data_IF_340314590099
#
_entry.id   IF_340314590099
#
_cell.length_a   1.000
_cell.length_b   1.000
_cell.length_c   1.000
_cell.angle_alpha   90.00
_cell.angle_beta   90.00
_cell.angle_gamma   90.00
#
_symmetry.space_group_name_H-M   'P 1'
#
loop_
_entity.id
_entity.type
_entity.pdbx_description
1 polymer ?
#
# COMPACT_ATOMS: atom_id res chain seq x y z
N UNK A 1 -20.68 19.22 -16.86
CA UNK A 1 -20.45 19.53 -15.87
C UNK A 1 -18.97 19.25 -15.40
N UNK A 2 -18.09 19.66 -15.67
CA UNK A 2 -16.70 19.56 -15.18
C UNK A 2 -16.62 18.90 -13.51
N UNK A 3 -15.80 17.83 -13.46
CA UNK A 3 -15.57 17.22 -12.41
C UNK A 3 -15.37 18.05 -10.88
N UNK A 4 -16.05 18.54 -10.12
CA UNK A 4 -15.53 18.94 -8.84
C UNK A 4 -14.10 18.19 -8.16
N UNK A 5 -13.18 19.27 -8.23
CA UNK A 5 -11.98 19.21 -8.39
C UNK A 5 -12.01 18.39 -6.56
N UNK A 6 -12.39 17.19 -6.31
CA UNK A 6 -12.58 16.50 -4.83
C UNK A 6 -11.51 16.80 -4.00
N UNK A 7 -11.49 18.07 -2.60
CA UNK A 7 -10.92 17.92 -1.88
C UNK A 7 -10.45 16.37 -1.12
N UNK A 8 -8.96 16.28 -1.52
CA UNK A 8 -8.50 15.18 -0.98
C UNK A 8 -8.94 14.69 0.68
N UNK A 9 -9.86 13.46 0.44
CA UNK A 9 -10.75 13.74 2.06
C UNK A 9 -9.65 13.07 3.15
N UNK A 10 -9.02 13.42 4.40
CA UNK A 10 -8.31 13.61 5.30
C UNK A 10 -8.22 11.90 5.38
N UNK A 11 -6.71 11.18 5.69
CA UNK A 11 -6.83 9.92 6.29
C UNK A 11 -7.78 9.50 7.38
N UNK A 12 -8.05 9.95 8.36
CA UNK A 12 -9.08 9.99 9.20
C UNK A 12 -10.39 9.90 8.44
N UNK A 13 -11.03 10.47 7.68
CA UNK A 13 -12.18 9.89 7.49
C UNK A 13 -12.13 8.87 6.20
N UNK A 14 -10.85 8.79 5.12
CA UNK A 14 -10.86 7.36 4.76
C UNK A 14 -10.49 6.40 5.45
N UNK A 15 -10.06 6.22 6.53
CA UNK A 15 -9.93 5.31 7.63
C UNK A 15 -11.39 4.39 8.08
N UNK A 16 -11.97 5.49 8.30
CA UNK A 16 -13.34 5.51 9.09
C UNK A 16 -14.31 4.94 7.84
N UNK A 17 -14.40 4.83 7.00
CA UNK A 17 -14.95 4.49 5.64
C UNK A 17 -14.48 3.00 5.53
N UNK A 18 -13.22 2.85 5.63
CA UNK A 18 -12.88 1.44 5.25
C UNK A 18 -13.12 0.57 6.12
N UNK A 19 -13.63 1.03 7.95
CA UNK A 19 -14.07 -0.01 8.90
C UNK A 19 -15.40 -0.03 8.44
N UNK A 20 -16.24 0.84 7.61
CA UNK A 20 -17.55 1.12 7.08
C UNK A 20 -17.59 0.12 6.25
N UNK A 21 -16.70 -0.79 5.60
CA UNK A 21 -16.84 -1.65 4.84
C UNK A 21 -16.83 -0.98 3.33
N UNK A 22 -16.31 0.18 3.03
CA UNK A 22 -16.42 0.81 1.88
C UNK A 22 -14.97 0.12 1.31
N UNK A 23 -15.39 -0.56 -0.35
CA UNK A 23 -14.17 -1.22 -0.86
C UNK A 23 -13.21 -0.27 -1.84
N UNK A 24 -14.01 1.00 -2.26
CA UNK A 24 -13.27 1.94 -2.77
C UNK A 24 -12.19 3.09 -1.92
N UNK A 25 -12.12 2.62 0.18
CA UNK A 25 -11.76 3.54 0.39
C UNK A 25 -9.86 2.65 0.45
N UNK A 26 -9.53 1.48 0.57
CA UNK A 26 -8.55 0.96 0.28
C UNK A 26 -7.47 1.72 -1.28
N UNK A 27 -8.15 1.76 -2.10
CA UNK A 27 -7.31 2.30 -3.40
C UNK A 27 -6.93 3.75 -3.03
N UNK A 28 -7.93 4.69 -2.73
CA UNK A 28 -7.74 5.64 -1.80
C UNK A 28 -6.69 6.37 -0.84
N UNK A 29 -6.68 5.19 0.28
CA UNK A 29 -5.49 5.11 0.92
C UNK A 29 -4.43 4.56 0.67
N UNK A 30 -4.27 3.62 -0.06
CA UNK A 30 -2.87 3.44 -1.15
C UNK A 30 -2.50 4.50 -1.89
N UNK A 31 -3.29 5.37 -2.65
CA UNK A 31 -2.45 6.17 -3.91
C UNK A 31 -2.15 7.67 -2.76
N UNK A 32 -3.41 7.62 -1.65
CA UNK A 32 -2.46 8.83 -0.72
C UNK A 32 -1.52 8.62 -0.15
N UNK A 33 -0.86 7.32 0.18
CA UNK A 33 -0.06 7.27 1.16
C UNK A 33 1.30 6.40 1.00
N UNK A 34 1.03 5.49 -0.22
CA UNK A 34 2.01 4.71 0.02
C UNK A 34 3.27 5.18 -1.21
N UNK A 35 3.08 6.20 -1.76
CA UNK A 35 3.99 6.90 -2.66
C UNK A 35 4.94 8.07 -1.91
N UNK A 36 4.50 8.51 -0.75
CA UNK A 36 4.97 9.40 0.46
C UNK A 36 6.00 8.39 0.97
N UNK A 37 5.46 7.23 1.76
CA UNK A 37 5.42 6.39 2.46
C UNK A 37 7.29 5.64 1.59
N UNK A 38 7.19 5.10 0.25
CA UNK A 38 8.40 4.73 -0.31
C UNK A 38 9.84 5.89 -0.28
N UNK A 39 8.90 6.91 -0.86
CA UNK A 39 9.64 8.29 -0.62
C UNK A 39 10.72 9.07 0.61
N UNK A 40 9.76 8.88 1.55
CA UNK A 40 10.27 8.92 3.48
C UNK A 40 11.11 7.99 3.47
N UNK A 41 11.32 6.49 3.28
CA UNK A 41 11.63 5.33 3.43
C UNK A 41 13.62 5.76 2.58
N UNK A 42 13.20 6.04 1.25
CA UNK A 42 14.15 5.73 0.71
C UNK A 42 15.40 6.80 0.98
N UNK A 43 14.59 7.90 1.17
CA UNK A 43 15.52 9.17 1.94
C UNK A 43 16.13 8.75 3.27
N UNK A 44 15.49 7.75 4.45
CA UNK A 44 15.72 7.81 5.43
C UNK A 44 16.81 6.63 5.65
N UNK A 45 16.96 5.93 4.38
CA UNK A 45 17.55 4.28 4.35
C UNK A 45 18.72 4.67 3.28
N UNK A 46 19.55 6.24 2.92
CA UNK A 46 20.34 6.26 1.51
C UNK A 46 21.37 4.86 1.59
N UNK A 47 21.62 4.16 2.74
CA UNK A 47 22.72 3.08 2.69
C UNK A 47 22.45 2.07 1.84
N UNK A 48 20.63 1.75 1.58
CA UNK A 48 20.22 0.12 1.36
C UNK A 48 20.73 0.23 -0.03
N UNK A 49 21.29 -0.23 -0.98
CA UNK A 49 21.79 -0.09 -1.87
C UNK A 49 20.30 -1.01 -2.96
N UNK A 50 19.57 -1.81 -2.18
CA UNK A 50 18.10 -2.62 -2.93
C UNK A 50 16.88 -1.49 -2.65
N UNK A 51 16.87 -0.98 -3.84
CA UNK A 51 15.42 -0.31 -4.09
C UNK A 51 14.34 -0.71 -4.02
N UNK A 52 14.34 -2.07 -4.05
CA UNK A 52 13.07 -3.33 -3.68
C UNK A 52 12.81 -3.62 -2.38
N UNK A 53 13.67 -3.81 -1.86
CA UNK A 53 13.58 -4.28 -0.34
C UNK A 53 12.48 -2.92 0.42
N UNK A 54 13.06 -1.45 0.31
CA UNK A 54 12.00 -0.43 0.53
C UNK A 54 10.96 -0.19 0.17
N UNK A 55 10.39 -0.55 -1.32
CA UNK A 55 9.57 -1.09 -1.52
C UNK A 55 8.91 -1.94 -1.16
N UNK A 56 9.39 -3.48 -0.94
CA UNK A 56 8.76 -4.62 -0.60
C UNK A 56 8.16 -4.09 1.12
N UNK A 57 8.77 -3.48 1.72
CA UNK A 57 8.62 -3.03 3.44
C UNK A 57 7.75 -2.16 3.48
N UNK A 58 7.45 -1.09 2.66
CA UNK A 58 6.12 -0.36 2.63
C UNK A 58 5.04 -0.81 1.54
N UNK A 59 5.11 -1.59 0.86
CA UNK A 59 3.99 -2.44 0.50
C UNK A 59 3.65 -3.81 1.77
N UNK A 60 4.39 -4.14 2.46
CA UNK A 60 3.98 -4.94 3.59
C UNK A 60 3.28 -4.33 5.03
N UNK A 61 3.68 -3.57 5.29
CA UNK A 61 3.25 -2.39 5.59
C UNK A 61 1.72 -1.59 5.67
N UNK A 62 1.64 -1.53 4.02
CA UNK A 62 0.46 -0.77 3.64
C UNK A 62 -0.62 -2.15 3.44
N UNK A 63 -0.35 -3.43 2.83
CA UNK A 63 -1.25 -4.69 2.90
C UNK A 63 -1.71 -5.06 4.69
N UNK A 64 -0.18 -5.08 5.39
CA UNK A 64 -1.20 -5.71 6.93
C UNK A 64 -2.21 -4.41 7.28
N UNK A 65 -1.67 -3.15 6.90
CA UNK A 65 -3.00 -2.11 7.37
C UNK A 65 -4.22 -2.65 6.82
N UNK A 66 -4.42 -2.61 5.69
CA UNK A 66 -5.33 -2.80 4.88
C UNK A 66 -6.15 -4.29 5.27
N UNK A 67 -5.13 -5.16 5.63
CA UNK A 67 -6.02 -6.76 5.72
C UNK A 67 -6.56 -6.45 7.43
N UNK A 68 -6.20 -5.31 8.31
CA UNK A 68 -6.40 -5.56 9.75
C UNK A 68 -6.71 -4.17 10.22
N UNK A 69 -7.40 -3.22 9.41
CA UNK A 69 -7.29 -1.81 9.66
C UNK A 69 -7.81 -1.58 11.19
N UNK A 70 -8.45 -2.41 11.98
CA UNK A 70 -8.91 -1.92 13.34
C UNK A 70 -7.72 -2.25 14.51
N UNK A 71 -7.01 -2.65 14.00
CA UNK A 71 -5.36 -2.12 14.56
C UNK A 71 -4.77 -1.12 14.79
N UNK A 72 -4.98 -0.64 13.92
CA UNK A 72 -4.71 0.95 14.14
C UNK A 72 -5.61 1.98 14.48
N UNK A 73 -4.75 2.53 15.87
CA UNK A 73 -5.91 3.60 16.92
C UNK A 73 -5.39 4.80 16.49
N UNK A 74 -6.43 5.57 15.76
CA UNK A 74 -5.56 6.90 15.47
C UNK A 74 -5.68 8.21 16.56
N UNK A 75 -6.57 7.56 18.02
CA UNK A 75 -5.75 8.49 18.84
C UNK A 75 -4.31 8.78 19.59
N UNK A 76 -3.97 7.69 19.48
CA UNK A 76 -2.13 7.26 19.54
C UNK A 76 -1.31 7.91 18.44
N UNK A 77 -1.83 7.73 17.00
CA UNK A 77 -0.40 8.09 16.13
C UNK A 77 -0.99 8.56 14.77
N UNK A 78 -1.07 9.46 14.29
CA UNK A 78 -1.65 9.64 12.79
C UNK A 78 -0.90 8.30 12.04
N UNK A 79 -2.00 8.15 10.96
CA UNK A 79 -1.76 7.17 10.06
C UNK A 79 -0.90 7.06 8.83
N UNK A 80 -0.20 8.08 8.54
CA UNK A 80 0.99 8.42 8.36
C UNK A 80 2.50 7.95 9.24
N UNK A 81 2.31 8.33 10.12
CA UNK A 81 3.51 7.49 11.14
C UNK A 81 3.05 6.38 11.63
N UNK A 82 2.28 6.05 11.83
CA UNK A 82 2.17 4.65 12.32
C UNK A 82 2.42 3.35 10.36
N UNK A 83 2.09 3.87 9.44
CA UNK A 83 2.59 3.30 8.62
C UNK A 83 3.91 2.48 8.22
N UNK A 84 4.79 4.15 8.54
CA UNK A 84 6.33 4.62 8.53
C UNK A 84 7.00 3.94 9.92
N UNK A 85 6.21 4.19 10.67
CA UNK A 85 6.95 2.93 12.18
C UNK A 85 6.73 1.24 11.67
N UNK A 86 5.56 0.60 11.03
CA UNK A 86 5.77 -0.59 10.72
C UNK A 86 6.85 -1.02 9.43
N UNK A 87 6.77 -0.18 7.97
CA UNK A 87 7.62 -0.20 7.30
C UNK A 87 9.14 -0.47 7.39
N UNK A 88 9.15 0.53 8.15
CA UNK A 88 10.82 0.64 9.05
C UNK A 88 10.92 -0.69 9.56
N UNK A 89 10.15 -1.32 11.00
CA UNK A 89 10.13 -2.27 11.35
C UNK A 89 10.48 -3.42 10.39
N UNK A 90 9.57 -3.72 9.14
CA UNK A 90 10.17 -4.66 8.72
C UNK A 90 10.98 -4.62 7.51
N UNK A 91 11.51 -3.31 7.22
CA UNK A 91 12.91 -2.84 6.40
C UNK A 91 14.38 -3.84 6.74
N UNK A 92 14.20 -3.16 8.79
CA UNK A 92 15.14 -3.36 9.50
C UNK A 92 15.20 -5.35 9.69
N UNK A 93 14.14 -6.05 9.85
CA UNK A 93 14.07 -7.13 10.12
C UNK A 93 14.67 -8.07 8.67
N UNK A 94 14.38 -7.33 7.35
CA UNK A 94 14.54 -7.80 6.43
C UNK A 94 16.28 -7.65 5.92
N UNK A 95 17.04 -6.59 6.42
CA UNK A 95 18.09 -6.07 6.21
C UNK A 95 19.03 -7.20 6.86
N UNK A 96 18.77 -7.18 8.69
CA UNK A 96 19.03 -8.22 9.66
C UNK A 96 19.29 -9.53 8.65
N UNK A 97 18.05 -9.89 8.92
CA UNK A 97 17.74 -11.42 7.31
C UNK A 97 19.00 -11.94 6.22
N UNK A 98 19.15 -10.73 5.20
CA UNK A 98 20.21 -10.58 4.41
C UNK A 98 21.22 -10.75 5.46
N UNK A 99 21.76 -9.24 5.81
CA UNK A 99 23.30 -9.63 6.76
C UNK A 99 23.55 -11.00 6.96
N UNK A 100 22.95 -11.78 7.48
CA UNK A 100 22.90 -12.62 8.52
C UNK A 100 23.36 -14.13 7.58
N UNK A 101 23.00 -13.91 6.42
CA UNK A 101 23.21 -14.65 5.40
C UNK A 101 24.31 -14.21 4.47
N UNK A 102 24.59 -12.99 4.19
CA UNK A 102 25.54 -12.37 3.66
C UNK A 102 27.06 -12.57 4.09
N UNK A 103 26.94 -12.89 5.43
CA UNK A 103 27.86 -13.33 6.59
C UNK A 103 27.81 -14.95 6.42
N UNK A 104 26.94 -15.62 6.35
CA UNK A 104 27.09 -17.36 6.26
C UNK A 104 27.67 -17.61 4.92
N UNK A 105 27.24 -16.58 3.41
CA UNK A 105 27.92 -16.75 2.61
C UNK A 105 29.59 -16.17 2.32
N UNK A 106 30.07 -15.44 3.20
CA UNK A 106 30.90 -15.40 3.12
C UNK A 106 32.05 -16.10 4.28
N UNK A 107 31.19 -17.34 5.14
CA UNK A 107 31.57 -18.23 6.05
C UNK A 107 31.22 -19.35 5.91
N UNK A 108 31.43 -19.59 4.25
CA UNK A 108 31.75 -21.13 4.27
C UNK A 108 33.25 -21.52 4.19
N UNK A 109 34.47 -20.95 5.57
CA UNK A 109 35.37 -21.30 5.99
C UNK A 109 35.31 -20.71 7.58
N UNK A 110 34.66 -21.11 8.03
CA UNK A 110 35.26 -21.59 9.66
C UNK A 110 35.92 -20.53 10.21
N UNK A 111 35.40 -19.78 11.39
CA UNK A 111 35.85 -19.63 12.86
C UNK A 111 34.69 -19.00 13.63
N UNK A 112 34.19 -19.47 14.65
CA UNK A 112 33.40 -19.00 15.99
C UNK A 112 33.75 -17.71 16.60
N UNK A 113 32.58 -16.77 16.29
CA UNK A 113 32.85 -16.05 17.61
C UNK A 113 33.45 -15.18 18.28
N UNK A 114 33.22 -14.00 18.51
CA UNK A 114 33.39 -12.92 19.70
C UNK A 114 32.11 -12.08 19.90
N UNK A 115 31.56 -11.91 20.78
CA UNK A 115 30.43 -11.15 21.29
C UNK A 115 31.17 -9.46 22.00
N UNK A 116 30.38 -8.22 20.96
CA UNK A 116 30.28 -7.50 21.48
C UNK A 116 29.22 -6.66 21.24
N UNK A 117 28.08 -6.55 22.69
CA UNK A 117 26.23 -5.85 22.69
C UNK A 117 27.15 -4.06 22.34
N UNK A 118 26.24 -3.69 22.11
CA UNK A 118 26.35 -1.96 21.94
C UNK A 118 24.39 -1.68 22.11
N UNK A 119 24.12 -0.88 23.47
CA UNK A 119 23.97 0.11 23.73
C UNK A 119 23.92 0.91 22.76
N UNK A 120 22.53 1.42 22.48
CA UNK A 120 22.57 2.86 21.40
C UNK A 120 21.45 3.73 21.80
N UNK A 121 21.46 4.77 22.53
CA UNK A 121 21.18 6.06 22.87
C UNK A 121 19.81 6.50 21.68
N UNK A 122 19.07 6.56 22.21
CA UNK A 122 18.00 7.60 20.94
C UNK A 122 17.81 8.84 21.21
N UNK A 123 18.70 9.67 20.44
CA UNK A 123 18.62 11.29 20.41
C UNK A 123 16.78 11.13 19.97
N UNK A 124 16.72 12.46 20.37
CA UNK A 124 15.51 13.30 21.11
C UNK A 124 15.10 13.79 20.06
N UNK A 125 14.14 13.63 19.11
CA UNK A 125 13.22 14.36 17.99
C UNK A 125 12.69 15.57 17.95
N UNK A 126 13.92 16.69 16.97
CA UNK A 126 12.94 17.86 16.88
C UNK A 126 13.28 18.47 15.32
N UNK A 127 12.32 18.31 15.13
CA UNK A 127 11.59 18.67 13.19
C UNK A 127 12.83 18.75 11.78
N UNK A 128 12.16 18.14 11.18
CA UNK A 128 12.38 18.28 9.93
C UNK A 128 13.18 19.47 9.19
N UNK A 129 14.17 20.38 9.38
CA UNK A 129 14.65 21.48 8.42
C UNK A 129 14.79 21.24 6.93
N UNK A 130 14.12 21.92 6.63
CA UNK A 130 14.04 22.18 4.85
C UNK A 130 15.57 22.16 4.38
N UNK A 131 16.61 22.69 5.28
CA UNK A 131 17.65 23.41 4.78
C UNK A 131 18.75 22.29 4.54
N UNK A 132 18.34 21.22 5.18
CA UNK A 132 19.41 20.13 5.70
C UNK A 132 19.71 18.72 4.18
N UNK A 133 19.68 19.64 3.12
CA UNK A 133 19.73 19.16 1.29
C UNK A 133 20.78 19.99 1.16
N UNK A 134 22.12 19.75 1.57
CA UNK A 134 23.30 20.13 0.72
C UNK A 134 23.45 19.31 -0.27
N UNK A 135 23.00 19.53 -1.75
CA UNK A 135 23.62 19.47 -2.69
C UNK A 135 25.15 19.69 -3.51
N UNK A 136 25.78 19.03 -3.18
CA UNK A 136 27.67 18.98 -4.10
C UNK A 136 26.99 18.95 -5.56
N UNK A 137 27.32 19.82 -6.41
CA UNK A 137 26.89 20.17 -8.01
C UNK A 137 27.30 19.02 -8.58
N UNK A 138 27.80 17.72 -8.45
CA UNK A 138 28.02 16.47 -8.77
C UNK A 138 26.70 15.34 -8.72
N UNK A 139 25.72 15.88 -7.84
CA UNK A 139 24.46 15.06 -7.70
C UNK A 139 23.99 15.13 -9.76
N UNK A 140 23.39 13.76 -9.33
CA UNK A 140 22.90 13.43 -10.53
C UNK A 140 21.12 14.35 -10.96
N UNK A 141 20.86 14.82 -9.94
CA UNK A 141 19.73 16.08 -10.12
C UNK A 141 20.43 16.88 -11.28
N UNK A 142 21.67 17.39 -11.36
CA UNK A 142 22.10 18.11 -12.31
C UNK A 142 22.04 17.57 -13.38
N UNK A 143 22.38 16.60 -13.92
CA UNK A 143 21.73 16.18 -15.16
C UNK A 143 20.09 15.92 -15.88
N UNK A 144 19.67 15.98 -14.95
CA UNK A 144 18.13 16.29 -15.20
C UNK A 144 18.06 17.53 -15.45
N UNK A 145 18.44 18.15 -14.67
CA UNK A 145 17.64 19.91 -14.69
C UNK A 145 18.33 20.70 -16.38
N UNK A 146 19.49 20.02 -16.54
CA UNK A 146 19.68 20.69 -17.96
C UNK A 146 18.82 20.58 -19.04
N UNK A 147 18.43 18.85 -18.94
CA UNK A 147 17.07 18.52 -19.67
C UNK A 147 15.99 19.09 -19.54
N UNK A 148 15.81 19.62 -18.06
CA UNK A 148 14.38 20.01 -18.04
C UNK A 148 14.08 21.62 -18.27
N UNK A 149 15.55 22.87 -18.26
CA UNK A 149 15.72 23.98 -18.60
C UNK A 149 16.50 23.69 -19.31
N UNK A 150 16.76 24.22 -20.85
CA UNK A 150 17.11 24.14 -21.61
C UNK A 150 17.80 25.82 -22.12
N UNK A 151 17.76 26.60 -21.34
CA UNK A 151 17.69 27.75 -20.91
C UNK A 151 18.98 28.23 -20.17
N UNK A 152 20.32 28.16 -20.21
CA UNK A 152 21.53 28.31 -19.20
C UNK A 152 21.29 29.33 -18.81
N UNK A 153 20.46 30.40 -18.58
CA UNK A 153 19.88 31.26 -17.67
C UNK A 153 19.21 31.17 -16.66
N UNK A 154 18.26 29.63 -17.02
CA UNK A 154 17.04 29.67 -16.33
C UNK A 154 18.01 28.42 -15.25
N UNK A 155 18.63 27.54 -15.74
CA UNK A 155 20.01 26.91 -15.07
C UNK A 155 20.35 27.62 -13.94
N UNK A 156 21.19 28.61 -14.31
CA UNK A 156 21.99 29.53 -13.21
C UNK A 156 20.77 30.39 -12.37
N UNK A 157 20.11 30.66 -12.79
CA UNK A 157 18.50 31.07 -11.62
C UNK A 157 18.41 30.63 -10.72
N UNK A 158 18.26 28.65 -11.03
CA UNK A 158 17.73 27.99 -10.03
C UNK A 158 18.95 27.64 -9.10
N UNK A 159 20.19 27.49 -9.75
CA UNK A 159 21.87 27.23 -8.61
C UNK A 159 21.54 28.59 -7.48
N UNK A 160 21.57 29.82 -8.15
CA UNK A 160 20.99 30.74 -7.15
C UNK A 160 19.66 30.64 -6.08
N UNK A 161 19.25 30.02 -6.69
CA UNK A 161 17.98 29.31 -5.27
C UNK A 161 18.16 28.77 -4.66
N UNK A 162 18.97 27.48 -5.35
CA UNK A 162 19.62 26.11 -4.57
C UNK A 162 20.57 26.79 -3.12
N UNK A 163 21.18 27.92 -3.74
CA UNK A 163 22.82 28.14 -2.59
C UNK A 163 21.77 29.05 -2.00
N UNK A 164 20.53 29.41 -1.64
CA UNK A 164 19.63 30.34 -0.67
C UNK A 164 20.53 31.84 -0.80
N UNK A 165 20.71 32.30 -1.95
CA UNK A 165 21.52 33.80 -2.47
C UNK A 165 19.53 34.36 -2.67
N UNK A 166 20.16 34.97 -1.48
CA UNK A 166 19.04 36.50 -1.57
C UNK A 166 18.71 37.81 -2.25
N UNK A 167 20.40 38.15 -2.62
CA UNK A 167 20.52 39.58 -3.42
C UNK A 167 19.68 39.50 -4.64
N UNK A 168 18.84 40.38 -5.00
CA UNK A 168 18.67 40.50 -6.56
C UNK A 168 19.21 41.05 -7.05
N UNK A 169 20.19 41.90 -7.05
CA UNK A 169 21.38 42.24 -8.09
C UNK A 169 22.15 40.93 -8.66
N UNK A 170 22.51 39.81 -8.04
CA UNK A 170 22.80 39.12 -8.32
C UNK A 170 22.12 38.39 -9.74
N UNK A 171 20.48 37.97 -9.98
CA UNK A 171 20.00 37.35 -10.33
C UNK A 171 19.84 38.79 -11.76
N UNK A 172 19.51 40.19 -11.22
CA UNK A 172 19.70 41.11 -12.21
C UNK A 172 20.59 40.90 -12.88
N UNK A 173 21.64 40.88 -12.69
CA UNK A 173 23.27 40.74 -13.39
C UNK A 173 22.92 39.45 -14.58
N UNK A 174 22.92 38.36 -13.56
CA UNK A 174 22.36 37.42 -14.61
C UNK A 174 21.40 37.73 -15.55
N UNK A 175 20.43 37.90 -15.46
CA UNK A 175 18.95 38.61 -16.49
C UNK A 175 19.36 39.59 -17.49
N UNK A 176 20.62 40.08 -17.18
CA UNK A 176 21.32 41.17 -17.87
C UNK A 176 20.09 42.39 -17.84
N UNK A 177 19.53 42.59 -16.71
CA UNK A 177 18.52 43.39 -16.27
C UNK A 177 19.46 44.59 -15.46
N UNK A 178 20.44 44.37 -15.12
CA UNK A 178 21.03 45.65 -13.83
C UNK A 178 20.85 46.89 -14.15
N UNK A 179 20.80 47.52 -15.63
CA UNK A 179 20.14 48.56 -16.31
C UNK A 179 19.26 49.07 -15.71
N UNK A 180 18.22 48.48 -14.97
CA UNK A 180 16.60 49.10 -14.80
C UNK A 180 16.51 49.68 -13.41
N UNK A 181 15.89 50.26 -13.09
CA UNK A 181 15.90 50.80 -11.49
C UNK A 181 15.44 49.36 -10.79
N UNK A 182 16.10 49.45 -9.54
CA UNK A 182 15.97 48.49 -8.39
C UNK A 182 14.07 47.90 -8.33
N UNK A 183 13.28 48.63 -7.82
CA UNK A 183 11.98 48.21 -8.23
C UNK A 183 11.45 47.39 -9.39
N UNK A 184 12.04 47.50 -10.53
CA UNK A 184 11.92 47.14 -11.93
C UNK A 184 12.55 46.02 -12.15
N UNK A 185 13.91 45.61 -11.12
CA UNK A 185 14.89 44.62 -11.50
C UNK A 185 14.35 43.44 -10.25
N UNK A 186 13.69 43.81 -9.39
CA UNK A 186 13.01 43.09 -8.16
C UNK A 186 11.97 42.26 -9.27
N UNK A 187 10.82 42.81 -9.92
CA UNK A 187 9.83 42.62 -10.32
C UNK A 187 10.23 41.65 -11.60
N UNK A 188 11.03 42.10 -11.87
CA UNK A 188 11.23 40.60 -13.14
C UNK A 188 12.08 39.19 -13.05
N UNK A 189 13.15 39.80 -11.86
CA UNK A 189 13.29 38.56 -10.78
C UNK A 189 12.27 37.87 -10.64
N UNK A 190 11.76 38.37 -9.34
CA UNK A 190 10.04 37.58 -9.57
C UNK A 190 9.33 36.65 -10.23
N UNK A 191 9.11 37.49 -11.38
CA UNK A 191 8.50 36.74 -12.50
C UNK A 191 9.56 35.58 -13.14
N UNK A 192 10.46 36.13 -13.71
CA UNK A 192 11.16 34.64 -13.82
C UNK A 192 11.64 33.40 -12.96
N UNK A 193 11.60 34.10 -11.05
CA UNK A 193 11.33 32.93 -10.17
C UNK A 193 10.05 31.96 -10.41
N UNK A 194 9.35 32.74 -10.40
CA UNK A 194 7.95 32.69 -10.12
C UNK A 194 7.63 31.44 -11.20
N UNK A 195 7.94 31.96 -12.52
CA UNK A 195 7.84 31.09 -14.05
C UNK A 195 8.89 29.67 -13.97
N UNK A 196 9.54 30.01 -13.00
CA UNK A 196 10.39 28.74 -12.97
C UNK A 196 10.36 27.36 -11.95
N UNK A 197 9.95 27.93 -10.72
CA UNK A 197 9.19 27.03 -9.42
C UNK A 197 7.57 26.66 -9.94
N UNK A 198 6.95 27.34 -11.00
CA UNK A 198 5.66 26.54 -11.43
C UNK A 198 6.35 25.18 -12.22
N UNK A 199 7.41 25.91 -13.64
CA UNK A 199 7.24 24.87 -14.17
C UNK A 199 8.43 23.33 -13.50
N UNK A 200 9.19 23.22 -12.64
CA UNK A 200 9.83 22.59 -11.47
C UNK A 200 8.32 21.48 -11.18
N UNK A 201 7.68 22.84 -10.54
CA UNK A 201 6.81 21.80 -9.97
C UNK A 201 5.78 21.05 -10.75
N UNK A 202 5.47 21.48 -11.95
CA UNK A 202 4.68 20.61 -12.83
C UNK A 202 5.33 19.36 -13.56
N UNK A 203 6.99 19.33 -13.49
CA UNK A 203 7.45 19.00 -14.17
C UNK A 203 7.59 17.61 -12.89
N UNK A 204 8.37 17.97 -11.45
CA UNK A 204 8.02 17.08 -10.01
C UNK A 204 7.14 16.31 -10.41
N UNK A 205 6.17 17.27 -10.23
CA UNK A 205 4.46 16.56 -10.30
C UNK A 205 4.50 15.27 -11.28
N UNK A 206 4.80 15.96 -12.79
CA UNK A 206 4.35 14.49 -13.70
C UNK A 206 5.42 13.50 -13.10
N UNK A 207 7.20 13.68 -13.03
CA UNK A 207 7.51 12.37 -12.79
C UNK A 207 7.57 11.76 -11.85
N UNK A 208 6.45 12.53 -10.55
CA UNK A 208 6.10 11.95 -9.21
C UNK A 208 4.91 10.92 -9.67
N UNK A 209 4.15 12.09 -10.64
CA UNK A 209 2.67 11.18 -10.76
C UNK A 209 3.12 9.36 -11.61
N UNK A 210 4.11 9.48 -12.67
CA UNK A 210 4.93 8.44 -13.36
C UNK A 210 5.33 7.45 -12.46
N UNK A 211 6.66 7.78 -11.37
CA UNK A 211 6.61 6.80 -10.56
C UNK A 211 5.73 6.64 -9.22
N UNK A 212 4.79 7.19 -9.19
CA UNK A 212 3.57 6.81 -8.43
C UNK A 212 2.86 6.01 -8.98
N UNK A 213 2.48 5.83 -10.54
CA UNK A 213 1.80 4.92 -11.00
C UNK A 213 2.24 3.65 -10.57
N UNK A 214 3.43 3.67 -10.87
CA UNK A 214 4.65 2.72 -11.11
C UNK A 214 4.82 1.87 -9.79
N UNK A 215 4.67 2.24 -8.72
CA UNK A 215 4.57 2.03 -7.12
C UNK A 215 3.28 1.28 -6.81
N UNK A 216 1.71 1.83 -7.28
CA UNK A 216 0.80 1.45 -7.04
C UNK A 216 0.69 0.28 -8.48
N UNK A 217 0.86 0.16 -9.18
CA UNK A 217 1.04 -1.03 -10.00
C UNK A 217 1.88 -2.43 -9.77
N UNK A 218 3.11 -1.97 -8.74
CA UNK A 218 3.42 -3.11 -8.38
C UNK A 218 2.90 -3.05 -7.11
N UNK A 219 2.47 -2.35 -6.20
CA UNK A 219 1.50 -2.85 -5.06
C UNK A 219 0.35 -3.79 -5.13
N UNK A 220 -0.31 -3.26 -6.53
CA UNK A 220 -1.65 -3.67 -7.29
C UNK A 220 -0.95 -5.34 -7.49
N UNK A 221 0.33 -5.59 -7.87
CA UNK A 221 0.50 -6.65 -8.60
C UNK A 221 0.69 -8.22 -7.17
N UNK A 222 1.02 -7.25 -6.57
CA UNK A 222 1.12 -7.76 -4.84
C UNK A 222 -0.21 -8.46 -4.07
N UNK A 223 -1.01 -7.80 -4.49
CA UNK A 223 -2.37 -8.06 -3.83
C UNK A 223 -3.35 -8.92 -4.77
N UNK A 224 -2.53 -9.41 -5.60
CA UNK A 224 -3.28 -10.75 -6.33
C UNK A 224 -3.07 -11.94 -6.30
N UNK A 225 -2.17 -12.38 -4.83
CA UNK A 225 -2.74 -13.43 -3.59
C UNK A 225 -3.10 -12.83 -2.75
N UNK A 226 -4.17 -12.45 -2.60
CA UNK A 226 -4.69 -11.95 -1.83
C UNK A 226 -6.72 -11.98 -2.25
N UNK A 227 -7.03 -13.05 -1.71
CA UNK A 227 -8.58 -13.25 -1.98
C UNK A 227 -9.86 -11.65 -1.84
N UNK A 228 -8.82 -11.30 -0.66
CA UNK A 228 -9.78 -9.79 -0.24
C UNK A 228 -9.85 -8.98 -1.33
N UNK A 229 -9.08 -8.64 -2.31
CA UNK A 229 -8.52 -7.85 -3.40
C UNK A 229 -9.19 -8.26 -4.96
N UNK A 230 -9.66 -6.71 -5.03
CA UNK A 230 -10.29 -7.19 -6.79
C UNK A 230 -8.94 -7.81 -7.75
N UNK A 231 -7.47 -7.17 -7.36
CA UNK A 231 -6.24 -7.55 -8.12
C UNK A 231 -6.50 -9.51 -8.20
N UNK A 232 -6.96 -9.91 -6.92
CA UNK A 232 -6.66 -11.84 -7.25
C UNK A 232 -7.93 -11.89 -7.82
N UNK A 233 -9.58 -11.44 -8.25
CA UNK A 233 -10.18 -11.60 -9.38
C UNK A 233 -9.60 -11.42 -10.62
N UNK A 234 -9.24 -10.27 -10.82
CA UNK A 234 -8.77 -9.70 -12.56
C UNK A 234 -7.79 -10.95 -12.71
N UNK A 235 -6.78 -11.48 -12.04
CA UNK A 235 -5.42 -12.40 -12.14
C UNK A 235 -5.96 -13.36 -12.41
N UNK A 236 -6.92 -14.08 -11.67
CA UNK A 236 -7.55 -15.42 -12.02
C UNK A 236 -8.66 -15.04 -13.32
N UNK A 237 -9.21 -14.30 -13.87
CA UNK A 237 -10.08 -13.73 -14.82
C UNK A 237 -8.86 -13.78 -16.04
N UNK A 238 -8.03 -13.44 -15.88
CA UNK A 238 -6.84 -13.20 -16.96
C UNK A 238 -6.29 -14.22 -17.50
N UNK A 239 -5.94 -15.32 -16.14
CA UNK A 239 -5.18 -16.84 -16.42
C UNK A 239 -5.98 -17.35 -16.95
N UNK A 240 -7.22 -17.65 -16.85
CA UNK A 240 -8.72 -18.69 -17.03
C UNK A 240 -8.57 -18.04 -18.92
N UNK A 241 -8.46 -16.86 -19.06
CA UNK A 241 -8.79 -15.90 -21.03
C UNK A 241 -7.47 -16.07 -21.27
N UNK A 242 -6.55 -15.97 -20.97
CA UNK A 242 -5.01 -15.94 -21.16
C UNK A 242 -5.18 -14.56 -22.14
N UNK A 243 -5.85 -13.54 -21.51
CA UNK A 243 -5.15 -11.95 -21.46
C UNK A 243 -4.50 -11.62 -20.77
N UNK A 244 -3.73 -10.95 -21.82
CA UNK A 244 -2.65 -9.75 -20.96
C UNK A 244 -3.67 -8.52 -20.26
N UNK A 245 -2.69 -7.65 -19.43
CA UNK A 245 -3.43 -6.35 -18.62
C UNK A 245 -4.39 -5.48 -19.86
N UNK A 246 -3.30 -5.16 -20.59
CA UNK A 246 -3.63 -4.24 -21.45
C UNK A 246 -5.23 -4.59 -22.26
N UNK A 247 -5.45 -5.97 -22.45
CA UNK A 247 -6.37 -6.70 -22.96
C UNK A 247 -7.42 -6.29 -22.51
N UNK A 248 -7.60 -6.85 -21.26
CA UNK A 248 -8.72 -6.72 -19.74
C UNK A 248 -8.98 -5.23 -19.59
N UNK A 249 -8.04 -4.09 -19.37
CA UNK A 249 -8.38 -2.74 -19.19
C UNK A 249 -9.54 -2.64 -20.95
N UNK A 250 -9.07 -2.54 -21.86
CA UNK A 250 -9.76 -2.49 -23.17
C UNK A 250 -10.89 -3.46 -23.07
N UNK A 251 -11.46 -4.31 -22.50
CA UNK A 251 -12.84 -5.12 -22.37
C UNK A 251 -13.38 -4.53 -21.66
N UNK A 252 -12.60 -3.78 -20.47
CA UNK A 252 -13.83 -3.28 -19.31
C UNK A 252 -14.05 -1.83 -19.88
N UNK A 253 -13.30 -1.05 -20.68
CA UNK A 253 -13.05 0.56 -21.04
C UNK A 253 -12.35 1.16 -20.25
N UNK A 254 -12.03 0.61 -19.69
CA UNK A 254 -10.82 1.41 -18.47
C UNK A 254 -9.17 1.61 -19.40
N UNK A 255 -8.43 3.09 -18.52
CA UNK A 255 -7.14 3.19 -18.75
C UNK A 255 -6.24 2.27 -18.08
N UNK A 256 -5.11 1.38 -18.11
CA UNK A 256 -4.29 1.14 -17.32
C UNK A 256 -4.10 1.80 -16.06
N UNK A 257 -4.12 3.41 -15.70
CA UNK A 257 -4.29 4.15 -14.10
C UNK A 257 -5.60 3.75 -13.61
N UNK A 258 -6.81 3.51 -14.45
CA UNK A 258 -8.02 2.94 -13.88
C UNK A 258 -7.78 1.72 -13.29
N UNK A 259 -7.64 0.36 -14.22
CA UNK A 259 -7.13 -0.53 -13.59
C UNK A 259 -6.86 -0.71 -12.58
N UNK A 260 -5.82 -0.09 -12.44
CA UNK A 260 -4.62 -0.28 -11.25
C UNK A 260 -5.29 -0.17 -9.87
N UNK A 261 -6.23 1.17 -9.82
CA UNK A 261 -6.73 1.56 -9.20
C UNK A 261 -8.34 0.39 -8.91
N UNK A 262 -8.33 -0.11 -9.82
CA UNK A 262 -9.94 -1.45 -10.05
C UNK A 262 -9.31 -2.47 -8.90
N UNK A 263 -7.77 -2.48 -9.54
CA UNK A 263 -7.16 -3.81 -8.70
C UNK A 263 -6.79 -3.26 -7.35
N UNK A 264 -6.69 -2.21 -6.63
CA UNK A 264 -6.64 -1.86 -4.96
C UNK A 264 -7.79 -2.01 -4.58
N UNK A 265 -8.75 -1.82 -5.07
CA UNK A 265 -10.29 -1.95 -4.62
C UNK A 265 -10.27 -3.41 -3.75
N UNK A 266 -11.25 -3.41 -2.69
CA UNK A 266 -11.60 -4.52 -1.88
C UNK A 266 -12.49 -5.00 -3.00
N UNK A 267 -12.84 -6.52 -2.79
CA UNK A 267 -13.42 -7.16 -3.97
C UNK A 267 -15.05 -7.73 -3.14
N UNK A 268 -15.95 -7.17 -3.89
CA UNK A 268 -17.48 -7.24 -3.44
C UNK A 268 -17.68 -8.70 -3.28
N UNK A 269 -18.24 -9.34 -2.10
CA UNK A 269 -18.55 -10.92 -1.77
C UNK A 269 -20.17 -11.01 -2.29
N UNK A 270 -20.23 -11.96 -3.47
CA UNK A 270 -21.37 -12.55 -4.36
C UNK A 270 -22.87 -12.57 -3.38
N UNK A 271 -22.02 -13.47 -2.33
CA UNK A 271 -23.55 -14.02 -1.64
C UNK A 271 -23.51 -12.52 -0.59
N UNK A 272 -23.64 -11.69 -0.92
CA UNK A 272 -23.97 -10.89 -0.26
C UNK A 272 -25.27 -9.63 -0.52
N UNK A 273 -26.24 -9.45 0.21
CA UNK A 273 -27.23 -8.83 -0.75
C UNK A 273 -27.63 -7.91 -1.25
N UNK A 274 -26.34 -7.00 -0.67
CA UNK A 274 -25.99 -5.51 -1.21
C UNK A 274 -24.50 -5.73 -2.48
N UNK A 275 -24.18 -6.77 -2.84
CA UNK A 275 -23.23 -7.07 -4.33
C UNK A 275 -23.41 -6.26 -5.37
N UNK A 276 -25.02 -6.03 -6.02
CA UNK A 276 -25.05 -5.59 -7.24
C UNK A 276 -24.53 -3.35 -6.83
N UNK A 277 -24.60 -3.19 -5.16
CA UNK A 277 -24.59 -2.09 -5.20
C UNK A 277 -23.30 -1.59 -4.83
N UNK A 278 -22.49 -2.63 -4.34
CA UNK A 278 -20.59 -3.01 -4.06
C UNK A 278 -20.12 -2.66 -5.65
N UNK A 279 -20.67 -3.30 -6.56
CA UNK A 279 -20.03 -3.25 -7.98
C UNK A 279 -20.30 -1.91 -8.68
N UNK A 280 -21.69 -1.75 -8.71
CA UNK A 280 -21.86 -0.10 -9.08
C UNK A 280 -20.83 0.77 -8.19
N UNK A 281 -20.68 0.64 -7.14
CA UNK A 281 -20.03 1.78 -6.02
C UNK A 281 -18.78 1.71 -6.91
N UNK A 282 -18.24 0.24 -7.14
CA UNK A 282 -16.77 0.33 -7.87
C UNK A 282 -16.78 0.91 -9.20
N UNK A 283 -17.91 0.11 -10.14
CA UNK A 283 -17.98 0.50 -11.52
C UNK A 283 -17.81 2.32 -11.54
N UNK A 284 -18.55 2.88 -11.13
CA UNK A 284 -18.53 4.39 -10.69
C UNK A 284 -17.27 5.01 -10.04
N UNK A 285 -16.95 4.79 -9.06
CA UNK A 285 -15.49 5.08 -9.02
C UNK A 285 -13.74 4.79 -9.84
N UNK A 286 -13.95 4.07 -10.85
CA UNK A 286 -12.97 3.83 -11.68
C UNK A 286 -13.67 3.95 -12.79
N UNK A 287 -15.21 4.12 -13.59
CA UNK A 287 -15.25 4.68 -14.67
C UNK A 287 -15.83 3.20 -15.73
N UNK A 288 -16.24 2.12 -15.41
CA UNK A 288 -16.31 0.75 -15.72
C UNK A 288 -17.76 0.80 -15.85
N UNK A 289 -17.90 -0.43 -17.20
CA UNK A 289 -19.27 -0.79 -16.87
C UNK A 289 -19.29 -1.46 -15.69
N UNK A 290 -20.39 -1.29 -14.76
CA UNK A 290 -20.56 -2.58 -13.71
C UNK A 290 -21.49 -3.71 -13.98
N UNK A 291 -22.55 -3.86 -15.15
CA UNK A 291 -22.59 -5.27 -15.53
C UNK A 291 -21.65 -5.60 -15.91
N UNK A 292 -20.79 -5.72 -16.93
CA UNK A 292 -19.41 -6.42 -17.41
C UNK A 292 -18.58 -6.68 -15.63
N UNK A 293 -18.79 -5.76 -15.16
CA UNK A 293 -17.69 -6.28 -13.69
C UNK A 293 -18.26 -7.04 -12.71
N UNK A 294 -19.61 -7.06 -12.68
CA UNK A 294 -20.69 -8.29 -12.09
C UNK A 294 -20.58 -9.70 -12.51
N UNK A 295 -20.45 -9.42 -14.35
CA UNK A 295 -20.35 -10.73 -14.66
C UNK A 295 -18.68 -11.55 -14.72
N UNK A 296 -17.64 -10.70 -14.79
CA UNK A 296 -16.81 -11.61 -14.02
C UNK A 296 -16.37 -11.74 -13.11
N UNK A 297 -16.89 -10.50 -11.82
CA UNK A 297 -16.82 -11.62 -10.54
C UNK A 297 -17.34 -12.95 -10.13
N UNK A 298 -18.86 -12.73 -10.99
CA UNK A 298 -19.43 -14.18 -10.63
C UNK A 298 -18.47 -15.03 -11.49
N UNK A 299 -18.03 -15.05 -12.67
CA UNK A 299 -17.92 -16.02 -13.69
C UNK A 299 -16.13 -16.70 -12.57
N UNK A 300 -15.45 -15.84 -11.76
CA UNK A 300 -14.29 -16.07 -11.14
C UNK A 300 -14.51 -16.93 -9.97
N UNK A 301 -15.96 -16.76 -9.63
CA UNK A 301 -16.56 -17.03 -8.36
C UNK A 301 -17.22 -18.29 -8.46
N UNK A 302 -18.02 -18.61 -9.41
CA UNK A 302 -18.51 -19.89 -10.09
C UNK A 302 -17.20 -21.39 -10.29
N UNK A 303 -15.97 -20.60 -11.39
CA UNK A 303 -14.88 -21.52 -11.16
C UNK A 303 -14.56 -22.06 -10.11
N UNK A 304 -14.23 -21.04 -9.31
CA UNK A 304 -13.38 -20.78 -8.18
C UNK A 304 -14.19 -22.62 -6.72
N UNK A 305 -15.78 -22.66 -7.05
CA UNK A 305 -16.45 -23.04 -6.58
C UNK A 305 -16.57 -25.01 -7.26
N UNK A 306 -15.71 -24.74 -8.27
CA UNK A 306 -16.01 -25.74 -9.02
C UNK A 306 -14.56 -26.94 -8.82
N UNK A 307 -13.42 -25.88 -8.65
CA UNK A 307 -12.19 -26.47 -8.27
C UNK A 307 -12.40 -27.36 -7.03
N UNK A 308 -12.44 -28.62 -7.08
CA UNK A 308 -12.60 -29.59 -5.72
C UNK A 308 -10.97 -29.43 -4.72
N UNK A 309 -11.69 -29.38 -3.50
CA UNK A 309 -10.99 -29.18 -2.23
C UNK A 309 -9.86 -30.53 -2.69
N UNK A 310 -9.11 -30.82 -2.93
CA UNK A 310 -8.04 -31.38 -3.62
C UNK A 310 -7.13 -31.12 -3.05
N UNK A 311 -6.53 -30.03 -2.57
CA UNK A 311 -5.49 -29.11 -2.56
C UNK A 311 -5.01 -28.53 -1.24
N UNK A 312 -6.27 -28.53 -0.24
CA UNK A 312 -6.28 -27.69 1.15
C UNK A 312 -5.75 -28.82 1.81
N UNK A 313 -5.84 -30.04 1.76
CA UNK A 313 -5.52 -30.89 2.80
C UNK A 313 -4.07 -31.40 2.94
N UNK A 314 -3.51 -31.04 1.59
CA UNK A 314 -2.12 -31.38 2.04
C UNK A 314 -0.64 -30.55 2.62
N UNK A 315 -1.47 -30.37 3.92
CA UNK A 315 -0.57 -29.56 4.78
C UNK A 315 -0.13 -30.84 5.87
N UNK A 316 1.32 -31.18 5.11
CA UNK A 316 1.85 -31.94 5.98
C UNK A 316 1.94 -31.97 7.22
N UNK A 317 1.51 -32.66 7.98
CA UNK A 317 1.32 -32.63 9.41
C UNK A 317 0.93 -33.99 10.24
N UNK A 318 1.20 -34.89 9.21
CA UNK A 318 0.52 -36.72 9.37
C UNK A 318 1.79 -37.61 9.09
N UNK A 319 3.09 -37.63 8.09
CA UNK A 319 4.41 -38.10 8.10
C UNK A 319 5.04 -38.35 8.76
N UNK A 320 4.65 -38.77 10.24
CA UNK A 320 5.81 -39.76 11.41
C UNK A 320 5.07 -40.82 12.01
N UNK A 321 4.40 -41.32 11.44
CA UNK A 321 3.57 -42.90 11.77
C UNK A 321 4.18 -43.54 10.75
N UNK A 322 4.85 -44.72 10.81
CA UNK A 322 5.11 -45.85 10.09
C UNK A 322 4.28 -46.41 9.08
N UNK A 323 4.28 -46.85 8.06
CA UNK A 323 3.55 -47.27 6.76
C UNK A 323 3.67 -48.73 7.30
N UNK A 324 3.23 -49.46 7.84
CA UNK A 324 2.86 -50.92 8.21
C UNK A 324 1.46 -50.83 9.06
N UNK A 325 0.23 -50.80 8.22
CA UNK A 325 -1.00 -51.75 8.75
C UNK A 325 -2.14 -51.44 7.80
N UNK A 326 -1.97 -50.36 6.74
CA UNK A 326 -3.47 -50.12 5.79
C UNK A 326 -3.86 -51.02 4.43
N UNK A 327 -3.16 -52.28 4.07
CA UNK A 327 -3.83 -53.44 3.57
C UNK A 327 -3.59 -54.52 4.25
N UNK A 328 -4.86 -55.44 4.62
CA UNK A 328 -5.02 -56.55 5.12
C UNK A 328 -6.44 -56.32 6.39
N UNK A 329 -7.36 -55.97 6.20
CA UNK A 329 -8.39 -56.39 6.78
C UNK A 329 -10.07 -56.08 6.19
N UNK A 330 -10.26 -57.40 5.05
CA UNK A 330 -11.81 -57.73 4.84
C UNK A 330 -11.25 -59.10 5.58
N UNK A 331 -11.72 -59.39 6.58
CA UNK A 331 -12.51 -60.59 7.24
C UNK A 331 -13.00 -60.70 8.98
N UNK A 332 -14.21 -61.49 8.80
CA UNK A 332 -14.82 -61.94 9.80
C UNK A 332 -15.86 -60.97 10.56
N UNK A 333 -17.25 -61.74 10.33
CA UNK A 333 -18.44 -61.43 11.44
C UNK A 333 -17.84 -60.92 12.78
N UNK A 334 -18.94 -60.29 13.76
CA UNK A 334 -19.67 -61.22 15.27
C UNK A 334 -20.09 -60.28 15.61
N UNK A 335 -21.65 -60.01 15.91
CA UNK A 335 -22.31 -60.57 16.64
C UNK A 335 -22.29 -60.29 18.14
N UNK A 336 -22.45 -59.40 19.09
CA UNK A 336 -23.09 -59.17 20.48
C UNK A 336 -24.19 -57.93 20.88
N UNK A 337 -25.33 -58.51 20.92
CA UNK A 337 -26.04 -58.07 22.40
C UNK A 337 -26.18 -56.57 22.64
N UNK A 338 -27.61 -55.90 22.92
CA UNK A 338 -28.52 -55.33 23.55
C UNK A 338 -27.45 -54.71 25.28
N UNK A 339 -27.53 -53.88 25.17
CA UNK A 339 -28.06 -53.26 26.65
C UNK A 339 -28.28 -52.18 27.54
N UNK A 340 -29.82 -52.22 27.61
CA UNK A 340 -30.48 -51.21 28.09
C UNK A 340 -29.68 -49.64 29.10
N UNK A 341 -30.38 -49.05 29.25
CA UNK A 341 -30.40 -48.69 30.98
C UNK A 341 -29.89 -47.70 31.78
N UNK A 342 -29.26 -46.36 31.73
CA UNK A 342 -30.13 -45.74 33.09
C UNK A 342 -30.06 -44.56 32.82
N UNK A 343 -31.26 -43.99 33.32
CA UNK A 343 -31.67 -42.48 33.45
C UNK A 343 -30.37 -42.00 34.27
N UNK A 344 -30.48 -40.10 34.11
CA UNK A 344 -30.59 -39.17 35.13
C UNK A 344 -30.85 -37.84 34.80
N UNK A 345 -32.08 -37.32 34.97
CA UNK A 345 -32.19 -36.40 35.84
C UNK A 345 -31.88 -35.00 35.66
N UNK A 346 -32.56 -33.92 34.86
CA UNK A 346 -33.63 -33.29 35.65
C UNK A 346 -33.17 -32.25 36.52
N UNK A 347 -32.93 -31.77 36.01
CA UNK A 347 -32.48 -29.89 37.24
C UNK A 347 -33.31 -28.74 36.88
N UNK A 348 -34.68 -28.64 36.99
CA UNK A 348 -35.25 -27.38 37.23
C UNK A 348 -34.85 -26.74 38.17
N UNK A 349 -34.44 -25.61 37.69
CA UNK A 349 -34.37 -24.29 38.89
C UNK A 349 -34.90 -22.66 37.97
N UNK A 350 -36.20 -22.88 38.29
CA UNK A 350 -36.75 -21.72 38.73
C UNK A 350 -36.13 -20.21 39.52
N UNK A 351 -36.16 -18.52 39.00
CA UNK A 351 -36.25 -18.20 39.97
C UNK A 351 -36.33 -16.82 38.67
N UNK A 352 -37.77 -16.34 38.14
CA UNK A 352 -38.45 -14.72 38.99
C UNK A 352 -37.97 -13.67 39.26
N UNK A 353 -38.46 -13.13 39.03
CA UNK A 353 -38.12 -11.54 39.65
C UNK A 353 -37.51 -10.60 38.74
N UNK A 354 -38.20 -9.44 38.61
CA UNK A 354 -38.77 -8.29 39.33
C UNK A 354 -39.37 -7.43 38.29
N UNK A 355 -40.28 -6.53 39.01
CA UNK A 355 -40.95 -5.76 37.76
C UNK A 355 -40.56 -4.27 37.74
N UNK A 356 -41.13 -3.81 36.91
CA UNK A 356 -41.45 -2.27 37.27
C UNK A 356 -41.05 -1.36 37.11
N UNK A 357 -40.88 0.08 36.02
CA UNK A 357 -41.67 1.03 36.04
C UNK A 357 -41.90 2.07 35.03
N UNK A 358 -42.53 2.69 34.84
CA UNK A 358 -43.28 3.60 33.92
C UNK A 358 -42.74 4.85 34.75
N UNK A 359 -42.42 6.18 34.05
CA UNK A 359 -42.81 7.36 34.49
C UNK A 359 -42.49 8.48 33.64
N UNK A 360 -43.48 9.48 33.59
CA UNK A 360 -43.75 10.43 32.80
C UNK A 360 -43.01 11.70 33.41
N UNK A 361 -42.53 12.49 32.57
CA UNK A 361 -42.53 14.26 33.07
C UNK A 361 -41.69 14.65 32.12
N UNK A 362 -42.73 15.64 31.20
CA UNK A 362 -43.68 16.86 31.07
C UNK A 362 -42.78 17.44 30.11
#
# INVERSE_FOLDING_TARGET
MPPEIDVPEGSLQLHKRLLAGDLTASAQLAELHLPRLIVRLKASFRNVEDDHLVEMAAHDAMMNYLSAPEKYDPSKLPLDSYLRMSAQGDLLNHLRKQGARSDLSKFGRIVELDAFGVEQEIPDSSMPNIDEYALDHTSPVWGHLAELLPDPIDQEIVLLMMDNVRATEEYATLLGISHLPPDEQAREVKRNKDRLVRRLNKMTNQALSSETESYLARFAQRLTTDSQFMASVLNRYREQEGLGESALADLLGISSAMYTRLALCKRPTADRPNFADQVRHIAAYVGCDAAQLAQMINQVDALGAIRPVTEADSSQEALSQPIATRLGWLAAARDRTETDQDTNEEMDRSEESDASKPEQAL
#
